data_IF_343209400091
#
_entry.id   IF_343209400091
#
_cell.length_a   1.000
_cell.length_b   1.000
_cell.length_c   1.000
_cell.angle_alpha   90.00
_cell.angle_beta   90.00
_cell.angle_gamma   90.00
#
_symmetry.space_group_name_H-M   'P 1'
#
loop_
_entity.id
_entity.type
_entity.pdbx_description
1 polymer ?
#
# COMPACT_ATOMS: atom_id res chain seq x y z
N UNK A 1 -13.48 -11.70 -5.82
CA UNK A 1 -14.67 -10.58 -5.60
C UNK A 1 -15.17 -11.20 -6.99
N UNK A 2 -16.63 -12.15 -6.23
CA UNK A 2 -17.64 -12.41 -6.95
C UNK A 2 -18.59 -11.18 -8.03
N UNK A 3 -18.47 -11.66 -9.03
CA UNK A 3 -19.32 -10.88 -10.06
C UNK A 3 -18.81 -9.81 -10.66
N UNK A 4 -17.15 -9.89 -10.73
CA UNK A 4 -16.61 -8.74 -11.06
C UNK A 4 -16.53 -9.25 -12.80
N UNK A 5 -16.12 -10.64 -13.22
CA UNK A 5 -16.50 -10.43 -14.36
C UNK A 5 -17.81 -10.92 -15.46
N UNK A 6 -18.17 -11.11 -14.51
CA UNK A 6 -20.06 -11.08 -15.17
C UNK A 6 -20.48 -9.77 -15.58
N UNK A 7 -20.12 -8.33 -14.42
CA UNK A 7 -20.10 -7.60 -14.86
C UNK A 7 -19.11 -6.17 -16.07
N UNK A 8 -18.44 -6.81 -16.11
CA UNK A 8 -17.23 -6.88 -17.39
C UNK A 8 -18.33 -7.36 -18.26
N UNK A 9 -18.19 -8.64 -18.72
CA UNK A 9 -19.18 -9.16 -19.81
C UNK A 9 -20.38 -8.38 -20.09
N UNK A 10 -21.50 -8.16 -19.32
CA UNK A 10 -23.04 -7.46 -19.18
C UNK A 10 -22.52 -6.21 -19.81
N UNK A 11 -21.87 -5.69 -19.45
CA UNK A 11 -21.24 -3.97 -19.49
C UNK A 11 -20.91 -3.86 -21.26
N UNK A 12 -19.53 -4.91 -21.56
CA UNK A 12 -18.98 -5.15 -22.94
C UNK A 12 -19.96 -5.47 -23.59
N UNK A 13 -20.80 -6.14 -23.62
CA UNK A 13 -21.95 -7.18 -24.68
C UNK A 13 -23.08 -6.27 -24.85
N UNK A 14 -23.35 -5.10 -24.04
CA UNK A 14 -24.64 -4.18 -23.79
C UNK A 14 -24.02 -2.56 -23.98
N UNK A 15 -23.13 -2.58 -24.52
CA UNK A 15 -22.67 -0.84 -24.54
C UNK A 15 -23.75 -0.01 -25.71
N UNK A 16 -24.52 -0.51 -26.48
CA UNK A 16 -25.68 0.64 -26.99
C UNK A 16 -24.52 1.63 -27.94
N UNK A 17 -23.62 0.95 -28.25
CA UNK A 17 -22.52 2.42 -29.17
C UNK A 17 -22.83 2.11 -30.84
N UNK A 18 -23.81 2.93 -31.23
CA UNK A 18 -23.15 2.50 -32.73
C UNK A 18 -22.61 4.11 -32.89
N UNK A 19 -21.42 4.14 -33.78
CA UNK A 19 -20.37 5.01 -34.09
C UNK A 19 -19.42 4.71 -35.55
N UNK A 20 -19.66 5.03 -36.32
CA UNK A 20 -18.75 5.19 -37.48
C UNK A 20 -17.66 4.54 -37.47
N UNK A 21 -17.05 5.31 -36.66
CA UNK A 21 -15.43 5.32 -36.81
C UNK A 21 -14.62 4.22 -35.29
N UNK A 22 -14.41 3.17 -35.95
CA UNK A 22 -13.60 2.09 -34.66
C UNK A 22 -12.83 2.47 -33.77
N UNK A 23 -12.39 3.38 -33.58
CA UNK A 23 -11.08 3.90 -32.62
C UNK A 23 -12.52 4.80 -31.37
N UNK A 24 -13.05 5.45 -32.48
CA UNK A 24 -14.21 6.49 -31.51
C UNK A 24 -15.17 5.67 -30.47
N UNK A 25 -15.74 4.32 -31.00
CA UNK A 25 -16.50 3.40 -30.56
C UNK A 25 -15.92 3.14 -29.54
N UNK A 26 -14.47 2.73 -30.00
CA UNK A 26 -13.89 1.51 -28.91
C UNK A 26 -13.43 2.65 -27.40
N UNK A 27 -13.58 3.81 -27.35
CA UNK A 27 -13.07 5.05 -26.94
C UNK A 27 -13.96 5.11 -25.97
N UNK A 28 -15.43 5.14 -26.48
CA UNK A 28 -16.33 5.13 -25.44
C UNK A 28 -16.89 4.17 -24.76
N UNK A 29 -16.99 2.95 -25.51
CA UNK A 29 -16.74 1.24 -24.89
C UNK A 29 -15.70 1.57 -23.19
N UNK A 30 -14.59 1.53 -23.77
CA UNK A 30 -13.77 1.90 -22.15
C UNK A 30 -13.97 2.69 -21.24
N UNK A 31 -14.70 4.46 -21.69
CA UNK A 31 -15.21 5.36 -20.78
C UNK A 31 -16.54 4.00 -20.48
N UNK A 32 -17.74 3.60 -21.12
CA UNK A 32 -18.42 3.25 -20.25
C UNK A 32 -18.42 2.15 -19.29
N UNK A 33 -17.26 0.94 -19.66
CA UNK A 33 -17.30 0.27 -18.56
C UNK A 33 -16.29 0.75 -17.38
N UNK A 34 -15.66 2.03 -17.51
CA UNK A 34 -14.79 2.40 -16.70
C UNK A 34 -16.24 3.67 -15.35
N UNK A 35 -17.17 4.10 -16.16
CA UNK A 35 -18.07 3.90 -15.41
C UNK A 35 -18.87 3.41 -14.47
N UNK A 36 -19.28 1.90 -14.88
CA UNK A 36 -19.85 0.82 -14.56
C UNK A 36 -19.02 0.10 -13.30
N UNK A 37 -17.76 0.11 -13.73
CA UNK A 37 -16.75 -0.40 -12.68
C UNK A 37 -17.21 0.71 -11.87
N UNK A 38 -17.21 1.41 -11.73
CA UNK A 38 -16.96 2.67 -10.35
C UNK A 38 -18.51 2.68 -10.07
N UNK A 39 -19.47 2.45 -9.97
CA UNK A 39 -20.63 2.54 -9.91
C UNK A 39 -20.99 1.22 -9.09
N UNK A 40 -20.16 0.12 -9.49
CA UNK A 40 -20.35 -1.34 -8.71
C UNK A 40 -19.48 -1.45 -7.85
N UNK A 41 -18.12 -0.60 -7.92
CA UNK A 41 -17.37 -0.23 -6.69
C UNK A 41 -18.30 0.62 -5.55
N UNK A 42 -18.75 1.55 -5.58
CA UNK A 42 -19.48 2.36 -5.09
C UNK A 42 -20.53 1.71 -4.46
N UNK A 43 -21.59 0.77 -4.70
CA UNK A 43 -22.56 -0.40 -4.55
C UNK A 43 -21.75 -0.94 -3.61
N UNK A 44 -20.64 -2.06 -4.26
CA UNK A 44 -19.97 -2.55 -2.89
C UNK A 44 -19.93 -2.11 -1.37
N UNK A 45 -19.06 -1.04 -1.52
CA UNK A 45 -18.70 -0.38 -0.27
C UNK A 45 -19.67 -0.03 0.05
N UNK A 46 -21.07 0.05 -0.54
CA UNK A 46 -22.21 0.59 0.18
C UNK A 46 -22.85 -0.60 1.25
N UNK A 47 -23.17 -1.49 0.55
CA UNK A 47 -22.89 -2.85 0.46
C UNK A 47 -22.50 -3.68 2.04
N UNK A 48 -21.43 -3.42 1.63
CA UNK A 48 -20.16 -3.65 2.87
C UNK A 48 -20.54 -2.69 4.13
N UNK A 49 -20.64 -1.75 4.11
CA UNK A 49 -20.89 -1.03 5.17
C UNK A 49 -22.10 -1.11 6.12
N UNK A 50 -23.13 -1.40 5.13
CA UNK A 50 -24.67 -1.61 5.59
C UNK A 50 -24.59 -3.11 6.51
N UNK A 51 -23.85 -4.37 6.05
CA UNK A 51 -23.64 -5.55 6.82
C UNK A 51 -22.68 -4.99 7.64
N UNK A 52 -21.52 -4.41 7.86
CA UNK A 52 -20.64 -3.80 9.06
C UNK A 52 -21.61 -3.61 10.07
N UNK A 53 -22.23 -2.24 9.72
CA UNK A 53 -23.22 -1.54 10.97
C UNK A 53 -24.27 -2.55 11.39
N UNK A 54 -25.29 -3.33 10.38
CA UNK A 54 -25.55 -4.57 11.03
C UNK A 54 -25.12 -5.60 11.86
N UNK A 55 -23.97 -5.76 11.48
CA UNK A 55 -23.28 -7.14 13.28
C UNK A 55 -22.65 -6.10 14.48
N UNK A 56 -22.24 -4.61 14.01
CA UNK A 56 -21.83 -4.55 15.01
C UNK A 56 -23.06 -3.83 15.74
N UNK A 57 -24.62 -3.67 15.43
CA UNK A 57 -25.80 -3.33 15.98
C UNK A 57 -26.21 -4.44 16.76
N UNK A 58 -26.26 -5.91 15.98
CA UNK A 58 -26.03 -7.14 16.62
C UNK A 58 -25.29 -6.99 17.93
N UNK A 59 -23.60 -7.22 17.89
CA UNK A 59 -23.05 -7.14 18.81
C UNK A 59 -23.30 -6.12 20.35
N UNK A 60 -23.60 -4.91 19.98
CA UNK A 60 -24.62 -4.04 20.68
C UNK A 60 -25.85 -4.74 21.68
N UNK A 61 -26.70 -5.74 21.03
CA UNK A 61 -27.74 -6.04 21.60
C UNK A 61 -27.28 -6.60 22.20
N UNK A 62 -27.06 -7.64 22.14
CA UNK A 62 -26.51 -8.99 22.43
C UNK A 62 -25.45 -8.38 24.15
N UNK A 63 -25.11 -7.60 23.56
CA UNK A 63 -23.79 -7.12 25.05
C UNK A 63 -24.90 -6.46 26.33
N UNK A 64 -26.05 -5.97 25.86
CA UNK A 64 -26.84 -5.37 26.64
C UNK A 64 -27.77 -6.60 27.13
N UNK A 65 -28.00 -7.35 26.57
CA UNK A 65 -28.40 -8.55 27.09
C UNK A 65 -27.44 -9.71 28.25
N UNK A 66 -25.89 -9.23 27.92
CA UNK A 66 -25.21 -9.78 28.75
C UNK A 66 -25.43 -9.18 30.28
N UNK A 67 -25.49 -7.81 30.00
CA UNK A 67 -25.34 -6.43 31.06
C UNK A 67 -26.23 -6.89 32.20
N UNK A 68 -27.44 -7.48 31.58
CA UNK A 68 -28.77 -7.65 32.13
C UNK A 68 -28.94 -9.07 32.78
N UNK A 69 -27.85 -10.14 32.22
CA UNK A 69 -27.64 -11.37 32.95
C UNK A 69 -28.78 -12.08 32.24
N UNK A 70 -29.35 -12.02 30.67
CA UNK A 70 -30.55 -12.48 30.33
C UNK A 70 -29.75 -12.75 28.60
N UNK A 71 -28.29 -12.79 28.55
CA UNK A 71 -27.87 -13.56 27.50
C UNK A 71 -28.08 -15.11 27.90
N UNK A 72 -28.11 -15.63 26.63
CA UNK A 72 -28.34 -17.08 25.91
C UNK A 72 -27.49 -17.50 25.43
N UNK A 73 -27.42 -18.84 25.19
CA UNK A 73 -26.32 -19.77 24.62
C UNK A 73 -26.14 -19.22 23.15
N UNK A 74 -27.27 -18.96 22.40
CA UNK A 74 -27.37 -18.72 21.23
C UNK A 74 -27.01 -17.02 20.86
N UNK A 75 -26.80 -15.94 22.12
CA UNK A 75 -27.29 -15.07 21.83
C UNK A 75 -24.78 -14.54 21.99
N UNK A 76 -24.19 -15.73 22.75
CA UNK A 76 -23.02 -16.18 22.22
C UNK A 76 -22.41 -16.61 20.90
N UNK A 77 -23.41 -17.80 20.28
CA UNK A 77 -23.25 -18.29 19.29
C UNK A 77 -22.93 -16.82 17.78
N UNK A 78 -23.85 -16.25 18.22
CA UNK A 78 -24.19 -14.98 17.25
C UNK A 78 -23.04 -13.81 17.30
N UNK A 79 -22.72 -13.74 18.48
CA UNK A 79 -21.79 -12.88 19.00
C UNK A 79 -20.45 -13.12 18.44
N UNK A 80 -19.90 -14.74 18.25
CA UNK A 80 -19.01 -15.40 17.44
C UNK A 80 -19.12 -14.91 15.95
N UNK A 81 -20.18 -15.37 15.40
CA UNK A 81 -20.20 -15.27 14.26
C UNK A 81 -20.56 -13.93 13.49
N UNK A 82 -20.81 -12.98 14.48
CA UNK A 82 -21.23 -11.49 13.85
C UNK A 82 -19.38 -10.45 13.89
N UNK A 83 -18.44 -11.35 15.25
CA UNK A 83 -16.99 -11.00 15.19
C UNK A 83 -16.85 -11.60 13.96
N UNK A 84 -16.35 -12.64 13.86
CA UNK A 84 -15.74 -13.57 12.38
C UNK A 84 -16.02 -12.50 10.68
N UNK A 85 -17.82 -11.91 11.17
CA UNK A 85 -18.11 -11.39 9.87
C UNK A 85 -17.25 -10.29 9.64
N UNK A 86 -17.28 -9.42 10.72
CA UNK A 86 -16.49 -8.13 10.71
C UNK A 86 -15.07 -7.97 10.64
N UNK A 87 -14.60 -9.12 11.22
CA UNK A 87 -12.94 -9.35 11.03
C UNK A 87 -12.92 -9.76 9.65
N UNK A 88 -13.27 -10.73 8.86
CA UNK A 88 -13.57 -10.63 7.25
C UNK A 88 -13.43 -9.16 6.54
N UNK A 89 -14.61 -8.74 6.72
CA UNK A 89 -14.50 -7.38 6.55
C UNK A 89 -13.95 -6.64 6.29
N UNK A 90 -12.78 -6.33 7.21
CA UNK A 90 -12.01 -5.80 8.14
C UNK A 90 -10.41 -5.88 7.12
N UNK A 91 -10.13 -7.46 7.17
CA UNK A 91 -9.28 -7.84 6.35
C UNK A 91 -9.49 -7.53 4.42
N UNK A 92 -10.77 -7.95 4.30
CA UNK A 92 -11.05 -7.08 2.92
C UNK A 92 -10.66 -5.68 2.59
N UNK A 93 -11.10 -4.92 3.42
CA UNK A 93 -10.56 -3.08 2.96
C UNK A 93 -9.06 -2.91 3.71
N UNK A 94 -8.40 -3.78 4.28
CA UNK A 94 -7.02 -3.80 4.62
C UNK A 94 -6.44 -4.33 3.41
N UNK A 95 -6.88 -5.09 2.40
CA UNK A 95 -6.24 -5.17 1.60
C UNK A 95 -6.33 -4.84 0.11
N UNK A 96 -7.63 -4.44 0.23
CA UNK A 96 -7.84 -2.63 -0.93
C UNK A 96 -7.18 -2.00 -0.47
N UNK A 97 -7.15 -1.65 0.42
CA UNK A 97 -5.95 -0.22 0.97
C UNK A 97 -5.26 -0.24 0.90
N UNK A 98 -4.16 -1.26 1.14
CA UNK A 98 -3.12 -1.61 0.88
C UNK A 98 -2.94 -1.77 -0.97
N UNK A 99 -3.80 -2.48 -2.00
CA UNK A 99 -3.44 -2.35 -3.36
C UNK A 99 -3.22 -0.93 -3.83
N UNK A 100 -4.29 -0.23 -3.13
CA UNK A 100 -4.54 1.31 -3.69
C UNK A 100 -2.96 2.15 -3.26
N UNK A 101 -2.06 1.27 -2.25
CA UNK A 101 -0.91 2.06 -1.85
C UNK A 101 -0.11 1.89 -2.67
N UNK A 102 -0.04 0.27 -3.02
CA UNK A 102 0.90 -0.20 -3.82
C UNK A 102 0.80 0.70 -5.38
N UNK A 103 -0.52 0.69 -5.98
CA UNK A 103 -0.72 1.53 -7.23
C UNK A 103 0.03 2.58 -6.88
N UNK A 104 -0.53 3.63 -6.35
CA UNK A 104 0.18 5.10 -5.79
C UNK A 104 1.78 5.13 -5.78
N UNK A 105 2.23 4.12 -4.96
CA UNK A 105 4.05 4.38 -5.11
C UNK A 105 4.57 3.89 -6.35
N UNK A 106 3.71 2.85 -7.19
CA UNK A 106 4.42 2.36 -8.72
C UNK A 106 3.70 3.93 -9.73
N UNK A 107 2.72 4.56 -9.55
CA UNK A 107 2.45 5.88 -10.07
C UNK A 107 3.69 7.00 -9.92
N UNK A 108 3.42 7.19 -8.72
CA UNK A 108 4.76 8.21 -7.83
C UNK A 108 5.92 8.30 -8.26
N UNK A 109 6.52 7.15 -8.88
CA UNK A 109 7.84 6.53 -8.81
C UNK A 109 8.45 6.49 -7.73
N UNK A 110 9.71 5.72 -7.54
CA UNK A 110 10.81 6.01 -6.25
C UNK A 110 10.98 7.72 -6.11
N UNK A 111 11.10 8.00 -5.34
CA UNK A 111 11.74 9.46 -4.78
C UNK A 111 12.48 9.12 -3.72
N UNK A 112 11.76 7.80 -3.29
CA UNK A 112 12.72 6.77 -2.43
C UNK A 112 14.38 6.45 -2.80
N UNK A 113 14.23 5.99 -3.87
CA UNK A 113 15.32 5.33 -4.49
C UNK A 113 16.31 6.31 -4.75
N UNK A 114 15.96 7.77 -5.40
CA UNK A 114 16.38 8.80 -5.84
C UNK A 114 17.23 9.52 -4.42
N UNK A 115 16.50 9.60 -3.05
CA UNK A 115 16.72 10.02 -1.85
C UNK A 115 17.45 9.18 -1.62
N UNK A 116 17.60 8.03 -2.03
CA UNK A 116 18.89 6.95 -1.22
C UNK A 116 20.35 6.52 -2.09
N UNK A 117 20.22 6.81 -3.25
CA UNK A 117 20.95 6.81 -4.47
C UNK A 117 21.79 8.54 -3.98
N UNK A 118 21.02 9.57 -3.78
CA UNK A 118 21.66 10.79 -3.14
C UNK A 118 22.43 11.03 -1.65
N UNK A 119 22.08 9.94 -0.94
CA UNK A 119 22.04 9.74 0.74
C UNK A 119 23.91 8.79 0.20
N UNK A 120 23.37 7.90 -0.85
CA UNK A 120 24.69 6.94 -0.96
C UNK A 120 26.20 7.56 -1.69
N UNK A 121 25.56 8.77 -2.69
CA UNK A 121 26.31 9.66 -3.12
C UNK A 121 27.55 10.46 -2.15
N UNK A 122 26.74 11.17 -1.58
CA UNK A 122 27.05 11.70 0.06
C UNK A 122 27.78 11.04 0.65
N UNK A 123 27.61 9.79 1.15
CA UNK A 123 28.72 9.15 1.73
C UNK A 123 29.76 8.90 1.09
N UNK A 124 29.81 8.42 -0.46
CA UNK A 124 31.25 8.08 -1.13
C UNK A 124 31.72 8.82 -1.59
N UNK A 125 31.25 10.43 -1.50
CA UNK A 125 32.44 11.70 -2.06
C UNK A 125 32.65 12.31 -0.54
N UNK A 126 32.81 11.54 0.84
CA UNK A 126 33.41 12.32 2.08
C UNK A 126 34.64 10.96 1.72
N UNK A 127 36.11 11.74 1.61
CA UNK A 127 37.42 10.83 1.82
C UNK A 127 36.95 10.81 3.35
N UNK A 128 37.51 9.42 3.36
CA UNK A 128 38.34 9.29 5.14
C UNK A 128 39.64 9.34 4.58
N UNK A 129 39.98 10.10 5.91
CA UNK A 129 41.49 10.30 5.55
C UNK A 129 42.34 9.48 5.26
N UNK A 130 42.89 9.42 4.50
CA UNK A 130 43.78 8.33 4.02
C UNK A 130 45.05 8.20 4.77
N UNK A 131 45.15 7.59 5.50
CA UNK A 131 46.26 7.32 6.45
C UNK A 131 47.51 6.74 5.24
N UNK A 132 48.61 7.77 5.63
CA UNK A 132 49.97 7.25 5.08
C UNK A 132 50.42 5.90 5.17
N UNK A 133 50.44 5.49 4.07
CA UNK A 133 51.33 4.01 4.12
C UNK A 133 52.15 4.41 2.85
N UNK A 134 53.12 5.04 2.87
CA UNK A 134 54.81 4.46 2.13
C UNK A 134 55.37 5.68 1.64
N UNK A 135 56.70 6.50 2.94
CA UNK A 135 57.80 6.68 2.62
C UNK A 135 58.64 6.05 4.08
N UNK A 136 58.76 4.62 4.52
CA UNK A 136 59.66 4.33 5.10
C UNK A 136 60.53 3.80 4.88
N UNK A 137 61.07 5.09 4.20
CA UNK A 137 62.70 4.65 3.40
C UNK A 137 64.10 5.59 4.71
N UNK A 138 64.82 4.41 5.00
CA UNK A 138 66.38 4.14 5.75
C UNK A 138 66.44 5.93 6.88
N UNK A 139 66.66 4.66 8.19
CA UNK A 139 67.04 5.15 9.14
C UNK A 139 68.58 4.38 8.53
N UNK A 140 69.52 5.16 8.48
CA UNK A 140 70.71 5.11 8.47
C UNK A 140 71.57 6.46 8.69
N UNK A 141 72.88 6.82 9.72
CA UNK A 141 74.13 7.40 9.40
C UNK A 141 74.30 8.51 10.35
N UNK A 142 74.35 8.46 11.84
CA UNK A 142 74.93 9.30 12.56
C UNK A 142 76.20 10.44 11.82
N UNK A 143 76.61 11.52 12.08
CA UNK A 143 77.64 12.56 12.64
C UNK A 143 77.30 13.34 13.02
N UNK A 144 77.07 13.70 14.23
CA UNK A 144 78.20 14.97 14.87
C UNK A 144 79.05 16.15 14.49
N UNK A 145 78.29 16.90 15.39
CA UNK A 145 79.23 18.59 15.13
C UNK A 145 79.37 19.61 14.66
N UNK A 146 79.14 20.67 15.88
CA UNK A 146 79.87 22.18 15.63
C UNK A 146 78.94 23.23 14.26
N UNK A 147 78.39 24.05 15.52
CA UNK A 147 78.88 25.50 15.60
C UNK A 147 79.82 25.89 14.99
N UNK A 148 79.92 27.09 14.05
CA UNK A 148 80.19 28.65 13.78
C UNK A 148 80.17 29.68 12.67
N UNK A 149 79.69 30.50 13.04
CA UNK A 149 80.05 31.86 11.92
C UNK A 149 79.88 31.71 11.22
N UNK A 150 79.62 33.19 10.54
CA UNK A 150 79.41 34.68 10.79
C UNK A 150 78.17 35.42 10.59
#
# INVERSE_FOLDING_TARGET
MDGFHKLVLDTWTNDGIVEANGLISFKKKLQYLKGAIREWIAIKRLDSSKLKKEHLSRLSSIDVKIDHGKATDLDFLNRRESSRILCDLDRIEASDLAQKARIKYALEGDENSSFFYATLKKKSTTPRYQGDLSNRSFLYGRKVDTISKI
#
